data_IF_795557355159
#
_entry.id   IF_795557355159
#
_cell.length_a   1.000
_cell.length_b   1.000
_cell.length_c   1.000
_cell.angle_alpha   90.00
_cell.angle_beta   90.00
_cell.angle_gamma   90.00
#
_symmetry.space_group_name_H-M   'P 1'
#
loop_
_entity.id
_entity.type
_entity.pdbx_description
1 polymer ?
#
# COMPACT_ATOMS: atom_id res chain seq x y z
N UNK A 1 -36.02 2.14 21.74
CA UNK A 1 -36.86 1.46 20.67
C UNK A 1 -35.24 1.21 19.25
N UNK A 2 -35.60 -0.32 18.79
CA UNK A 2 -34.44 -1.38 18.50
C UNK A 2 -34.83 -1.41 16.98
N UNK A 3 -33.67 -1.51 16.03
CA UNK A 3 -34.05 -2.09 14.59
C UNK A 3 -34.84 -2.91 14.14
N UNK A 4 -35.30 -2.80 12.99
CA UNK A 4 -35.72 -3.48 11.74
C UNK A 4 -35.26 -5.01 11.51
N UNK A 5 -35.45 -6.16 11.17
CA UNK A 5 -35.58 -7.15 10.56
C UNK A 5 -35.55 -7.81 8.91
N UNK A 6 -34.70 -7.90 8.42
CA UNK A 6 -33.95 -8.71 7.34
C UNK A 6 -34.71 -9.90 7.13
N UNK A 7 -35.88 -9.95 6.02
CA UNK A 7 -36.42 -10.70 5.21
C UNK A 7 -35.42 -11.27 4.05
N UNK A 8 -35.05 -11.53 3.39
CA UNK A 8 -35.85 -13.55 3.78
C UNK A 8 -35.82 -14.45 2.68
N UNK A 9 -35.12 -15.61 3.82
CA UNK A 9 -33.96 -17.02 3.15
C UNK A 9 -35.55 -17.57 2.15
N UNK A 10 -35.80 -18.20 0.99
CA UNK A 10 -36.48 -19.03 0.20
C UNK A 10 -35.72 -19.88 -0.97
N UNK A 11 -35.42 -20.71 -1.10
CA UNK A 11 -35.08 -21.88 -1.60
C UNK A 11 -36.45 -22.75 -1.53
N UNK A 12 -36.86 -23.22 -2.64
CA UNK A 12 -37.10 -25.24 -2.54
C UNK A 12 -36.54 -25.48 -4.12
N UNK A 13 -35.55 -26.30 -4.33
CA UNK A 13 -35.78 -27.76 -4.77
C UNK A 13 -36.43 -28.11 -6.69
N UNK A 14 -36.31 -28.92 -6.81
CA UNK A 14 -35.79 -29.36 -8.27
C UNK A 14 -37.12 -30.57 -9.12
N UNK A 15 -36.85 -29.76 -10.59
CA UNK A 15 -37.82 -31.47 -11.67
C UNK A 15 -37.37 -31.14 -12.71
N UNK A 16 -36.90 -32.26 -13.51
CA UNK A 16 -37.08 -32.91 -14.76
C UNK A 16 -37.00 -32.58 -16.00
N UNK A 17 -36.65 -32.60 -16.99
CA UNK A 17 -36.32 -33.96 -17.88
C UNK A 17 -35.90 -33.68 -19.10
N UNK A 18 -35.14 -34.83 -19.83
CA UNK A 18 -35.01 -35.02 -21.36
C UNK A 18 -33.92 -33.99 -22.13
N UNK A 19 -32.72 -34.41 -22.44
CA UNK A 19 -32.25 -34.59 -23.64
C UNK A 19 -32.84 -34.82 -24.83
N UNK A 20 -32.44 -34.85 -26.23
CA UNK A 20 -31.41 -34.76 -26.93
C UNK A 20 -31.20 -34.09 -28.19
N UNK A 21 -29.72 -34.07 -28.92
CA UNK A 21 -29.40 -34.29 -29.92
C UNK A 21 -29.69 -32.90 -30.90
N UNK A 22 -28.29 -32.51 -31.34
CA UNK A 22 -28.06 -31.84 -32.57
C UNK A 22 -26.84 -31.54 -32.59
N UNK A 23 -26.04 -32.46 -33.49
CA UNK A 23 -25.02 -32.81 -33.66
C UNK A 23 -24.19 -31.43 -34.49
N UNK A 24 -23.12 -31.08 -34.27
CA UNK A 24 -22.13 -29.64 -34.84
C UNK A 24 -20.93 -30.30 -34.72
N UNK A 25 -20.24 -30.58 -35.48
CA UNK A 25 -18.79 -30.42 -35.64
C UNK A 25 -18.13 -29.29 -36.03
N UNK A 26 -17.11 -28.63 -35.29
CA UNK A 26 -16.26 -27.60 -35.96
C UNK A 26 -15.11 -27.49 -34.66
N UNK A 27 -14.51 -28.35 -35.19
CA UNK A 27 -13.05 -28.15 -34.56
C UNK A 27 -12.34 -26.81 -34.46
N UNK A 28 -12.28 -25.81 -33.56
CA UNK A 28 -11.87 -24.63 -33.19
C UNK A 28 -10.61 -24.58 -32.20
N UNK A 29 -9.54 -24.50 -32.86
CA UNK A 29 -8.15 -24.35 -32.63
C UNK A 29 -8.39 -23.38 -31.68
N UNK A 30 -7.93 -23.51 -30.03
CA UNK A 30 -7.81 -22.85 -29.07
C UNK A 30 -6.68 -21.87 -29.37
N UNK A 31 -6.94 -20.88 -30.12
CA UNK A 31 -5.65 -19.71 -29.93
C UNK A 31 -5.90 -18.84 -28.64
N UNK A 32 -5.38 -19.73 -28.03
CA UNK A 32 -4.79 -18.97 -26.54
C UNK A 32 -5.21 -17.05 -27.06
N UNK A 33 -5.89 -16.35 -27.08
CA UNK A 33 -6.31 -14.83 -26.90
C UNK A 33 -5.78 -15.15 -25.30
N UNK A 34 -4.10 -14.67 -25.58
CA UNK A 34 -3.51 -13.90 -23.94
C UNK A 34 -4.21 -12.71 -24.45
N UNK A 35 -4.90 -13.00 -22.66
CA UNK A 35 -5.88 -11.84 -22.13
C UNK A 35 -4.30 -10.83 -22.25
N UNK A 36 -4.15 -9.84 -22.92
CA UNK A 36 -3.33 -8.93 -22.93
C UNK A 36 -4.38 -8.01 -22.30
N UNK A 37 -4.40 -8.21 -21.08
CA UNK A 37 -4.83 -7.37 -19.82
C UNK A 37 -3.93 -6.22 -19.92
N UNK A 38 -4.71 -5.06 -20.55
CA UNK A 38 -4.67 -3.91 -20.82
C UNK A 38 -3.32 -3.20 -20.27
N UNK A 39 -2.17 -3.20 -21.05
CA UNK A 39 -0.84 -2.07 -21.26
C UNK A 39 -1.83 -0.82 -21.74
N UNK A 40 -2.46 -0.45 -20.48
CA UNK A 40 -2.72 0.86 -19.97
C UNK A 40 -1.65 1.90 -19.42
N UNK A 41 -0.50 1.63 -20.17
CA UNK A 41 0.57 2.88 -19.82
C UNK A 41 0.61 2.98 -18.47
N UNK A 42 1.28 1.88 -18.65
CA UNK A 42 1.98 1.77 -17.02
C UNK A 42 3.23 2.97 -17.36
N UNK A 43 2.58 4.00 -17.22
CA UNK A 43 3.38 5.65 -16.84
C UNK A 43 4.76 5.23 -15.82
N UNK A 44 5.82 4.83 -16.60
CA UNK A 44 6.55 4.59 -15.47
C UNK A 44 6.78 6.01 -14.51
N UNK A 45 6.36 5.35 -13.45
CA UNK A 45 6.26 6.60 -12.36
C UNK A 45 7.25 6.58 -11.63
N UNK A 46 8.23 7.31 -12.15
CA UNK A 46 9.42 7.90 -11.45
C UNK A 46 8.96 8.87 -10.43
N UNK A 47 8.98 8.70 -9.63
CA UNK A 47 8.82 9.54 -8.47
C UNK A 47 9.87 10.92 -8.75
N UNK A 48 9.46 12.10 -8.91
CA UNK A 48 10.04 13.26 -9.33
C UNK A 48 10.95 13.65 -7.77
N UNK A 49 12.49 13.92 -8.16
CA UNK A 49 13.13 14.50 -6.95
C UNK A 49 12.13 15.08 -6.33
N UNK A 50 11.56 16.04 -6.41
CA UNK A 50 10.88 16.90 -5.77
C UNK A 50 9.91 15.97 -4.05
N UNK A 51 9.37 14.75 -4.94
CA UNK A 51 8.58 13.47 -4.36
C UNK A 51 9.68 12.89 -3.62
N UNK A 52 10.37 12.55 -3.98
CA UNK A 52 11.16 11.84 -3.07
C UNK A 52 11.95 12.17 -1.95
N UNK A 53 11.98 14.01 -2.07
CA UNK A 53 12.80 15.01 -0.94
C UNK A 53 11.56 14.72 -0.46
N UNK A 54 10.25 14.99 -0.25
CA UNK A 54 9.02 14.94 0.13
C UNK A 54 8.95 13.79 1.41
N UNK A 55 8.86 12.67 0.71
CA UNK A 55 8.82 11.49 1.44
C UNK A 55 10.41 11.52 2.28
N UNK A 56 10.68 11.42 1.97
CA UNK A 56 12.52 11.23 2.79
C UNK A 56 12.41 12.47 4.42
N UNK A 57 12.02 13.42 4.06
CA UNK A 57 11.76 14.65 5.10
C UNK A 57 11.04 14.22 5.75
N UNK A 58 9.84 13.38 5.42
CA UNK A 58 8.85 13.42 6.31
C UNK A 58 8.91 11.95 7.13
N UNK A 59 9.69 10.70 6.57
CA UNK A 59 9.95 9.79 6.97
C UNK A 59 11.05 9.90 8.49
N UNK A 60 11.92 11.06 8.11
CA UNK A 60 12.75 11.82 9.27
C UNK A 60 12.02 12.39 10.37
N UNK A 61 10.74 13.15 9.91
CA UNK A 61 10.27 14.30 10.95
C UNK A 61 9.28 13.08 12.27
N UNK A 62 8.93 12.39 10.97
CA UNK A 62 7.89 11.06 11.93
C UNK A 62 8.57 10.04 12.60
N UNK A 63 10.05 9.87 12.51
CA UNK A 63 10.87 8.86 13.28
C UNK A 63 11.13 9.74 14.57
N UNK A 64 11.77 10.67 13.77
CA UNK A 64 12.30 11.63 15.68
C UNK A 64 10.94 12.12 16.24
N UNK A 65 9.76 12.51 15.68
CA UNK A 65 8.43 12.83 16.28
C UNK A 65 7.86 11.52 17.25
N UNK A 66 7.87 10.18 16.73
CA UNK A 66 7.60 9.17 17.29
C UNK A 66 8.53 8.77 18.42
N UNK A 67 9.93 9.08 18.66
CA UNK A 67 10.87 8.58 19.20
C UNK A 67 10.72 10.21 20.45
N UNK A 68 10.47 11.28 20.50
CA UNK A 68 10.31 11.88 21.59
C UNK A 68 8.85 12.21 21.88
N UNK A 69 8.46 11.32 21.72
CA UNK A 69 6.61 10.84 21.81
C UNK A 69 6.22 10.14 23.64
N UNK A 70 5.46 10.59 24.10
CA UNK A 70 5.48 10.38 25.67
C UNK A 70 4.56 8.81 25.25
N UNK A 71 3.56 8.68 24.50
CA UNK A 71 2.41 7.70 24.22
C UNK A 71 3.14 6.61 23.90
N UNK A 72 2.90 5.60 24.32
CA UNK A 72 3.38 3.83 23.95
C UNK A 72 2.79 3.70 22.82
N UNK A 73 1.74 3.64 22.03
CA UNK A 73 1.33 3.60 21.21
C UNK A 73 1.75 4.13 20.20
N UNK A 74 2.72 5.30 20.16
CA UNK A 74 3.21 5.94 19.37
C UNK A 74 4.60 5.69 19.06
N UNK A 75 5.34 5.54 20.03
CA UNK A 75 6.25 4.92 20.13
C UNK A 75 6.47 3.34 20.24
N UNK A 76 5.93 2.72 20.00
CA UNK A 76 5.75 1.31 19.47
C UNK A 76 5.98 1.21 18.11
N UNK A 77 5.67 2.29 17.03
CA UNK A 77 5.31 2.79 15.43
C UNK A 77 7.12 2.94 15.37
N UNK A 78 7.70 3.46 16.69
CA UNK A 78 9.14 3.84 15.90
C UNK A 78 10.37 3.45 15.47
N UNK A 79 10.26 1.92 15.81
CA UNK A 79 11.11 0.85 15.00
C UNK A 79 10.90 0.77 13.57
N UNK A 80 9.09 0.95 13.14
CA UNK A 80 8.61 0.61 11.92
C UNK A 80 8.69 1.77 10.92
N UNK A 81 9.01 3.17 11.35
CA UNK A 81 9.10 4.00 10.75
C UNK A 81 11.05 4.58 10.49
N UNK A 82 11.85 4.09 11.48
CA UNK A 82 13.33 4.12 11.40
C UNK A 82 13.04 2.94 9.95
N UNK A 83 12.88 1.56 10.06
CA UNK A 83 13.20 0.54 9.19
C UNK A 83 12.13 1.37 7.65
N UNK A 84 11.58 1.68 7.45
CA UNK A 84 10.77 2.96 6.14
C UNK A 84 11.75 3.77 6.04
N UNK A 85 11.96 4.73 6.83
CA UNK A 85 13.64 5.61 6.52
C UNK A 85 14.83 5.21 6.29
N UNK A 86 15.38 4.45 6.80
CA UNK A 86 16.24 2.78 6.23
C UNK A 86 16.06 2.53 4.64
N UNK A 87 15.16 2.25 4.50
CA UNK A 87 14.67 1.35 2.88
C UNK A 87 14.45 2.44 2.09
N UNK A 88 13.81 3.64 2.46
CA UNK A 88 14.11 5.13 1.37
C UNK A 88 15.28 5.35 1.13
N UNK A 89 16.12 5.91 2.34
CA UNK A 89 17.57 6.03 1.97
C UNK A 89 18.31 5.14 1.33
N UNK A 90 18.15 3.52 1.40
CA UNK A 90 19.04 2.57 0.62
C UNK A 90 18.19 3.04 -0.64
N UNK A 91 17.33 3.44 -1.21
CA UNK A 91 16.51 3.60 -2.14
C UNK A 91 16.82 4.90 -3.23
N UNK A 92 16.78 6.04 -2.17
CA UNK A 92 17.28 7.29 -2.57
C UNK A 92 18.56 7.63 -1.71
N UNK A 93 19.69 7.46 -1.74
CA UNK A 93 20.85 8.23 -1.61
C UNK A 93 21.24 9.65 -1.74
N UNK A 94 20.80 9.80 -2.54
CA UNK A 94 20.99 11.29 -3.14
C UNK A 94 19.79 11.91 -2.98
N UNK A 95 18.94 11.27 -2.07
CA UNK A 95 17.72 12.23 -1.24
C UNK A 95 17.86 13.71 -0.13
N UNK A 96 17.79 14.45 -0.37
CA UNK A 96 18.28 15.64 0.10
C UNK A 96 17.28 16.23 1.26
N UNK A 97 18.04 15.77 2.44
CA UNK A 97 17.71 15.65 3.94
C UNK A 97 17.48 17.24 4.94
N UNK A 98 16.77 18.28 4.67
CA UNK A 98 17.08 19.31 5.46
C UNK A 98 17.55 18.98 6.95
N UNK A 99 19.02 19.68 7.22
CA UNK A 99 19.05 19.82 8.39
C UNK A 99 18.63 20.08 9.49
N UNK A 100 17.87 21.05 9.15
CA UNK A 100 17.07 21.58 10.25
C UNK A 100 16.18 20.13 11.28
N UNK A 101 16.01 19.21 10.94
CA UNK A 101 15.53 18.33 11.75
C UNK A 101 16.45 17.70 13.03
N UNK A 102 17.63 17.68 12.67
CA UNK A 102 18.52 17.78 13.51
C UNK A 102 19.14 18.21 13.87
N UNK A 103 18.90 19.86 14.28
CA UNK A 103 19.05 21.17 15.43
C UNK A 103 18.65 20.67 16.68
N UNK A 104 17.74 20.07 16.94
CA UNK A 104 17.29 19.73 18.03
C UNK A 104 17.92 18.64 18.85
N UNK A 105 18.65 17.48 17.91
CA UNK A 105 19.21 16.60 18.97
C UNK A 105 20.62 17.22 18.99
N UNK A 106 21.08 17.64 18.47
CA UNK A 106 22.82 18.53 18.29
C UNK A 106 22.51 19.55 19.46
N UNK A 107 21.44 20.27 19.41
CA UNK A 107 21.54 21.31 21.12
C UNK A 107 21.68 20.54 21.77
N UNK A 108 20.58 19.40 21.77
CA UNK A 108 20.72 18.46 23.25
C UNK A 108 21.85 17.89 23.81
N UNK A 109 23.11 17.62 22.33
CA UNK A 109 24.46 17.09 22.88
C UNK A 109 25.10 18.06 23.29
N UNK A 110 25.13 19.17 22.72
CA UNK A 110 26.08 20.99 23.26
C UNK A 110 25.54 21.28 24.77
N UNK A 111 24.61 20.74 25.36
CA UNK A 111 24.16 21.28 26.82
C UNK A 111 24.66 19.85 27.93
N UNK A 112 25.00 19.12 27.31
CA UNK A 112 25.22 17.74 28.11
C UNK A 112 26.89 17.73 28.48
N UNK A 113 27.53 18.93 27.50
CA UNK A 113 29.20 18.74 27.96
C UNK A 113 29.43 19.97 29.05
#
# INVERSE_FOLDING_TARGET
AAAPPRGATKTPAPAARAAPAGAGAAESKHKSSSRSSSSASEDDFTLSTTMVELVTNFLVRISLFTSENKDVNIVNLTPRCIALLRRALALWPDANIKFIYFDKIIQMSEQTS
#
